data_IF_652344587299
#
_entry.id   IF_652344587299
#
_cell.length_a   1.000
_cell.length_b   1.000
_cell.length_c   1.000
_cell.angle_alpha   90.00
_cell.angle_beta   90.00
_cell.angle_gamma   90.00
#
_symmetry.space_group_name_H-M   'P 1'
#
loop_
_entity.id
_entity.type
_entity.pdbx_description
1 polymer ?
#
# COMPACT_ATOMS: atom_id res chain seq x y z
N UNK A 1 -41.21 -34.04 29.61
CA UNK A 1 -40.59 -32.49 29.86
C UNK A 1 -41.65 -31.86 30.92
N UNK A 2 -41.93 -31.89 32.33
CA UNK A 2 -42.67 -31.65 33.04
C UNK A 2 -43.18 -29.84 32.49
N UNK A 3 -44.06 -29.51 32.76
CA UNK A 3 -44.35 -28.24 32.89
C UNK A 3 -43.65 -27.21 33.49
N UNK A 4 -43.14 -27.59 34.78
CA UNK A 4 -41.91 -27.21 35.59
C UNK A 4 -40.35 -26.53 34.92
N UNK A 5 -40.28 -27.35 34.18
CA UNK A 5 -38.97 -27.63 33.52
C UNK A 5 -39.16 -26.08 32.52
N UNK A 6 -40.34 -26.01 31.39
CA UNK A 6 -40.44 -25.14 30.72
C UNK A 6 -40.17 -24.12 31.02
N UNK A 7 -40.91 -24.01 32.31
CA UNK A 7 -40.88 -22.73 32.96
C UNK A 7 -40.11 -22.30 33.68
N UNK A 8 -38.90 -22.69 33.90
CA UNK A 8 -37.62 -22.67 34.45
C UNK A 8 -36.53 -22.02 33.13
N UNK A 9 -36.72 -23.02 32.35
CA UNK A 9 -35.76 -22.73 30.85
C UNK A 9 -36.73 -21.22 30.10
N UNK A 10 -37.63 -20.79 30.34
CA UNK A 10 -37.85 -19.58 30.00
C UNK A 10 -37.39 -18.45 30.86
N UNK A 11 -37.68 -18.35 32.15
CA UNK A 11 -37.16 -17.48 32.97
C UNK A 11 -35.59 -17.38 32.55
N UNK A 12 -34.77 -18.78 32.76
CA UNK A 12 -33.36 -18.54 32.39
C UNK A 12 -33.23 -17.69 31.22
N UNK A 13 -33.82 -18.72 29.98
CA UNK A 13 -33.59 -17.09 28.99
C UNK A 13 -33.96 -16.01 28.62
N UNK A 14 -34.63 -15.17 29.75
CA UNK A 14 -35.32 -13.90 30.06
C UNK A 14 -34.05 -13.33 31.13
N UNK A 15 -33.98 -13.88 31.37
CA UNK A 15 -32.75 -13.07 32.62
C UNK A 15 -31.09 -13.26 31.71
N UNK A 16 -31.12 -14.19 30.87
CA UNK A 16 -29.58 -13.84 29.80
C UNK A 16 -30.02 -12.91 28.93
N UNK A 17 -30.88 -12.84 28.50
CA UNK A 17 -31.48 -11.79 27.70
C UNK A 17 -31.14 -10.36 28.29
N UNK A 18 -31.81 -9.90 29.46
CA UNK A 18 -31.37 -8.62 30.72
C UNK A 18 -30.41 -8.43 30.28
N UNK A 19 -29.28 -9.46 31.13
CA UNK A 19 -27.89 -9.08 31.09
C UNK A 19 -27.15 -9.18 29.62
N UNK A 20 -27.44 -9.63 28.83
CA UNK A 20 -26.62 -9.08 27.20
C UNK A 20 -27.55 -7.61 27.09
N UNK A 21 -28.54 -7.15 27.22
CA UNK A 21 -28.89 -6.26 26.90
C UNK A 21 -27.98 -5.05 28.02
N UNK A 22 -28.43 -5.04 28.99
CA UNK A 22 -27.21 -4.09 30.08
C UNK A 22 -25.68 -4.18 29.89
N UNK A 23 -25.25 -5.77 29.08
CA UNK A 23 -23.87 -5.44 28.20
C UNK A 23 -23.79 -4.36 27.17
N UNK A 24 -24.82 -4.87 26.41
CA UNK A 24 -24.40 -3.88 25.32
C UNK A 24 -24.80 -2.34 25.58
N UNK A 25 -25.85 -1.99 26.68
CA UNK A 25 -25.86 -0.80 27.05
C UNK A 25 -24.63 -0.09 27.69
N UNK A 26 -23.98 -0.72 28.18
CA UNK A 26 -22.59 -0.16 29.11
C UNK A 26 -21.42 -0.46 28.10
N UNK A 27 -21.05 -1.24 26.98
CA UNK A 27 -20.23 -0.98 26.29
C UNK A 27 -20.69 0.43 25.42
N UNK A 28 -22.18 0.49 24.95
CA UNK A 28 -22.64 1.87 24.32
C UNK A 28 -22.23 3.13 25.05
N UNK A 29 -22.34 3.06 26.23
CA UNK A 29 -22.33 4.30 27.50
C UNK A 29 -20.47 4.44 27.34
N UNK A 30 -19.67 3.65 27.49
CA UNK A 30 -18.32 3.87 27.20
C UNK A 30 -17.83 3.87 26.11
N UNK A 31 -18.17 3.50 25.13
CA UNK A 31 -17.82 4.14 23.76
C UNK A 31 -18.73 5.44 23.56
N UNK A 32 -19.46 5.64 24.36
CA UNK A 32 -20.03 7.27 23.63
C UNK A 32 -19.04 8.14 24.24
N UNK A 33 -18.59 7.97 25.77
CA UNK A 33 -17.64 8.70 26.50
C UNK A 33 -16.49 8.66 26.07
N UNK A 34 -16.15 7.66 25.58
CA UNK A 34 -14.79 7.59 24.85
C UNK A 34 -14.63 8.95 23.86
N UNK A 35 -15.58 8.84 23.09
CA UNK A 35 -16.06 9.45 21.70
C UNK A 35 -16.11 11.05 21.93
N UNK A 36 -17.03 11.44 23.16
CA UNK A 36 -16.86 12.44 23.78
C UNK A 36 -15.81 13.39 24.11
N UNK A 37 -14.75 12.28 24.82
CA UNK A 37 -13.26 12.81 25.29
C UNK A 37 -12.73 13.31 24.15
N UNK A 38 -12.64 12.22 23.14
CA UNK A 38 -12.29 12.42 21.79
C UNK A 38 -12.66 13.46 20.93
N UNK A 39 -13.85 13.92 20.95
CA UNK A 39 -14.25 15.43 20.41
C UNK A 39 -14.06 15.83 21.23
N UNK A 40 -13.88 16.33 22.64
CA UNK A 40 -13.16 17.39 23.47
C UNK A 40 -11.76 17.92 23.38
N UNK A 41 -11.23 16.63 23.03
CA UNK A 41 -9.69 16.51 23.13
C UNK A 41 -9.77 17.28 21.24
N UNK A 42 -9.85 16.77 20.36
CA UNK A 42 -10.17 17.49 19.05
C UNK A 42 -10.53 18.92 18.95
N UNK A 43 -11.45 19.11 19.95
CA UNK A 43 -12.00 20.48 19.57
C UNK A 43 -11.62 21.83 20.45
N UNK A 44 -10.06 20.94 21.37
CA UNK A 44 -9.30 21.98 22.01
C UNK A 44 -8.36 22.61 21.27
N UNK A 45 -7.77 21.83 20.19
CA UNK A 45 -6.72 21.49 19.38
C UNK A 45 -7.83 22.93 18.05
N UNK A 46 -8.61 22.54 17.46
CA UNK A 46 -10.11 23.09 16.70
C UNK A 46 -9.85 24.64 16.72
N UNK A 47 -10.04 24.79 18.34
CA UNK A 47 -9.86 26.71 18.35
C UNK A 47 -8.89 26.87 18.30
N UNK A 48 -7.56 26.51 18.47
CA UNK A 48 -6.67 27.42 18.71
C UNK A 48 -5.94 27.83 16.96
N UNK A 49 -6.33 26.82 16.15
CA UNK A 49 -6.36 27.65 14.44
C UNK A 49 -7.47 27.99 13.80
N UNK A 50 -8.60 28.63 14.57
CA UNK A 50 -9.81 29.12 13.86
C UNK A 50 -9.46 31.08 14.73
N UNK A 51 -9.04 31.35 15.82
CA UNK A 51 -8.63 32.60 16.16
C UNK A 51 -7.83 33.62 15.42
N UNK A 52 -7.68 33.30 14.10
CA UNK A 52 -6.84 34.32 13.71
C UNK A 52 -7.38 34.98 12.33
N UNK A 53 -8.67 34.69 12.20
CA UNK A 53 -9.13 35.51 10.38
C UNK A 53 -10.23 36.44 10.95
N UNK A 54 -10.28 37.11 12.21
CA UNK A 54 -11.40 38.15 12.27
C UNK A 54 -10.24 38.97 12.61
N UNK A 55 -9.62 40.03 11.81
CA UNK A 55 -9.33 41.22 11.46
C UNK A 55 -8.41 41.06 10.24
N UNK A 56 -9.03 42.05 9.43
CA UNK A 56 -8.58 43.06 8.02
C UNK A 56 -9.98 43.14 7.06
N UNK A 57 -10.62 43.82 7.58
CA UNK A 57 -11.35 44.87 6.37
C UNK A 57 -10.55 46.47 6.74
N UNK A 58 -10.44 46.97 5.49
CA UNK A 58 -10.04 48.30 5.45
C UNK A 58 -8.45 48.45 5.41
N UNK A 59 -7.77 48.63 3.97
CA UNK A 59 -7.08 49.91 4.20
C UNK A 59 -6.70 49.38 2.15
N UNK A 60 -6.74 50.22 1.27
CA UNK A 60 -6.39 50.99 -0.06
C UNK A 60 -4.67 50.93 0.25
N UNK A 61 -4.17 50.25 -0.96
CA UNK A 61 -2.55 51.08 -1.52
C UNK A 61 -1.36 50.60 -0.85
N UNK A 62 -0.40 49.69 -0.99
CA UNK A 62 0.92 49.90 -1.43
C UNK A 62 1.41 48.87 -1.77
N UNK A 63 2.28 48.59 -3.17
CA UNK A 63 2.89 47.82 -3.85
C UNK A 63 4.06 46.95 -2.61
N UNK A 64 4.13 46.23 -3.52
CA UNK A 64 5.56 45.19 -3.25
C UNK A 64 5.77 44.35 -1.31
N UNK A 65 6.63 43.00 -1.63
CA UNK A 65 7.03 42.35 -1.04
C UNK A 65 5.89 41.82 0.18
N UNK A 66 4.90 40.77 -0.29
CA UNK A 66 4.32 39.73 0.41
C UNK A 66 5.17 38.44 -0.09
N UNK A 67 6.34 38.40 1.09
CA UNK A 67 7.11 36.91 1.51
C UNK A 67 5.41 36.41 1.87
N UNK A 68 5.35 35.05 1.01
CA UNK A 68 4.54 34.26 1.15
C UNK A 68 5.05 33.39 2.74
N UNK A 69 4.54 33.39 3.72
CA UNK A 69 5.03 32.81 4.76
C UNK A 69 4.29 31.28 4.62
N UNK A 70 5.38 30.32 3.95
CA UNK A 70 5.03 28.90 4.11
C UNK A 70 4.62 28.59 5.18
N UNK A 71 3.38 27.86 5.43
CA UNK A 71 2.88 27.29 6.07
C UNK A 71 3.76 26.66 7.25
N UNK A 72 3.51 26.37 8.70
CA UNK A 72 4.59 25.55 9.72
C UNK A 72 4.64 24.35 9.35
N UNK A 73 3.27 23.77 8.60
CA UNK A 73 3.19 22.36 8.12
C UNK A 73 3.82 21.97 6.94
N UNK A 74 4.07 22.80 5.74
CA UNK A 74 5.16 22.21 5.02
C UNK A 74 6.62 22.76 5.13
N UNK A 75 6.80 23.41 6.08
CA UNK A 75 8.25 23.38 6.72
C UNK A 75 8.12 21.97 6.88
N UNK A 76 7.62 21.26 8.22
CA UNK A 76 7.96 20.32 8.74
C UNK A 76 7.37 19.29 8.02
N UNK A 77 6.74 18.50 6.76
CA UNK A 77 7.14 17.73 5.69
C UNK A 77 8.29 18.13 4.84
N UNK A 78 9.28 19.29 4.73
CA UNK A 78 10.38 19.17 4.09
C UNK A 78 11.50 19.04 4.99
N UNK A 79 11.34 19.15 6.26
CA UNK A 79 12.37 18.66 7.47
C UNK A 79 12.45 17.36 7.10
N UNK A 80 11.31 16.69 7.30
CA UNK A 80 10.79 15.22 7.77
C UNK A 80 11.62 14.23 6.00
N UNK A 81 11.49 15.26 4.94
CA UNK A 81 11.82 14.82 3.64
C UNK A 81 13.60 14.72 3.65
N UNK A 82 13.94 15.41 3.80
CA UNK A 82 15.70 15.70 3.88
C UNK A 82 15.80 15.23 5.23
N UNK A 83 15.68 14.69 6.28
CA UNK A 83 16.09 13.64 7.40
C UNK A 83 16.19 12.39 6.96
N UNK A 84 14.97 12.22 6.00
CA UNK A 84 14.95 10.68 5.80
C UNK A 84 16.35 10.35 4.27
N UNK A 85 15.97 11.55 3.58
CA UNK A 85 17.28 11.30 2.41
C UNK A 85 18.97 11.07 3.19
N UNK A 86 18.44 11.97 4.02
CA UNK A 86 20.14 12.02 4.69
C UNK A 86 20.57 10.75 5.36
N UNK A 87 19.42 10.07 5.89
CA UNK A 87 19.63 8.61 6.53
C UNK A 87 19.34 7.57 5.30
N UNK A 88 18.78 7.97 4.43
CA UNK A 88 18.92 6.97 3.31
C UNK A 88 20.50 7.40 2.36
N UNK A 89 21.21 7.90 2.78
CA UNK A 89 22.55 8.39 2.37
C UNK A 89 23.83 8.05 3.53
N UNK A 90 23.14 7.82 4.56
CA UNK A 90 24.07 7.27 5.67
C UNK A 90 23.53 6.16 6.03
N UNK A 91 24.60 4.63 5.13
CA UNK A 91 24.54 3.59 5.15
C UNK A 91 25.23 2.90 6.82
N UNK A 92 26.07 3.34 7.32
CA UNK A 92 26.98 2.75 8.25
C UNK A 92 25.93 1.56 8.92
N UNK A 93 24.90 1.94 9.27
CA UNK A 93 24.52 1.15 10.19
C UNK A 93 23.65 -0.14 9.51
N UNK A 94 23.63 0.21 8.35
CA UNK A 94 23.03 -1.00 7.34
C UNK A 94 24.23 -1.66 7.16
N UNK A 95 25.34 -1.36 6.80
CA UNK A 95 26.60 -1.93 6.82
C UNK A 95 26.74 -3.08 7.96
N UNK A 96 27.08 -2.96 8.76
CA UNK A 96 27.73 -3.16 10.26
C UNK A 96 26.33 -4.27 10.28
N UNK A 97 24.58 -4.41 10.48
CA UNK A 97 24.48 -5.37 10.52
C UNK A 97 24.04 -6.37 9.58
N UNK A 98 24.25 -6.37 8.02
CA UNK A 98 24.53 -7.04 6.84
C UNK A 98 25.89 -7.20 6.32
N UNK A 99 26.75 -7.12 7.18
CA UNK A 99 28.17 -7.67 6.42
C UNK A 99 28.36 -9.31 7.23
N UNK A 100 27.66 -9.25 7.42
CA UNK A 100 27.97 -10.76 8.23
C UNK A 100 28.12 -11.93 7.57
N UNK A 101 28.59 -13.17 7.82
CA UNK A 101 28.73 -14.54 6.93
C UNK A 101 27.45 -14.88 6.49
N UNK A 102 27.03 -14.80 5.29
CA UNK A 102 25.62 -15.90 4.66
C UNK A 102 26.28 -17.27 4.77
N UNK A 103 24.70 -17.92 5.41
CA UNK A 103 24.93 -19.63 4.63
C UNK A 103 25.40 -19.61 3.73
N UNK A 104 25.57 -21.14 3.18
CA UNK A 104 25.56 -21.33 1.95
C UNK A 104 24.05 -21.67 1.15
N UNK A 105 24.19 -21.37 -0.26
CA UNK A 105 22.37 -21.91 -0.42
C UNK A 105 22.43 -23.24 -0.29
N UNK A 106 21.48 -23.64 0.07
CA UNK A 106 20.71 -24.93 0.14
C UNK A 106 20.47 -25.65 -1.20
N UNK A 107 20.55 -25.47 -2.23
CA UNK A 107 20.87 -26.44 -3.63
C UNK A 107 21.45 -25.72 -4.27
N UNK A 108 21.85 -26.30 -5.40
CA UNK A 108 22.73 -26.72 -6.90
C UNK A 108 21.57 -25.79 -8.10
N UNK A 109 20.55 -25.95 -7.52
CA UNK A 109 19.67 -26.49 -8.53
C UNK A 109 19.17 -24.84 -9.42
N UNK A 110 18.84 -24.90 -10.59
CA UNK A 110 18.47 -22.92 -11.33
C UNK A 110 17.08 -22.92 -10.42
N UNK A 111 16.77 -21.63 -10.68
CA UNK A 111 15.70 -21.10 -10.13
C UNK A 111 14.46 -22.07 -10.74
N UNK A 112 14.44 -22.84 -12.03
CA UNK A 112 13.00 -23.10 -12.63
C UNK A 112 13.06 -24.72 -12.02
N UNK A 113 14.03 -25.40 -11.81
CA UNK A 113 14.65 -26.67 -11.39
C UNK A 113 13.91 -26.74 -9.94
N UNK A 114 14.41 -25.62 -9.26
CA UNK A 114 14.53 -25.64 -7.69
C UNK A 114 12.56 -25.63 -7.65
N UNK A 115 12.20 -24.37 -8.31
CA UNK A 115 10.35 -24.68 -8.05
C UNK A 115 9.86 -26.21 -8.74
N UNK A 116 10.19 -26.53 -9.34
CA UNK A 116 9.82 -28.02 -10.22
C UNK A 116 9.49 -28.78 -9.46
N UNK A 117 10.07 -29.03 -7.99
CA UNK A 117 10.57 -30.16 -7.20
C UNK A 117 9.13 -30.47 -6.61
N UNK A 118 8.81 -32.25 -6.53
CA UNK A 118 7.57 -32.30 -5.48
C UNK A 118 8.22 -32.77 -4.35
N UNK A 119 7.72 -32.15 -3.09
CA UNK A 119 7.00 -30.98 -2.63
C UNK A 119 7.95 -29.77 -3.40
N UNK A 120 7.14 -28.79 -4.24
CA UNK A 120 7.73 -27.25 -4.54
C UNK A 120 7.87 -26.75 -2.96
N UNK A 121 9.66 -25.85 -2.46
CA UNK A 121 10.16 -25.31 -1.61
C UNK A 121 9.51 -23.82 -2.09
N UNK A 122 8.83 -23.93 -3.37
CA UNK A 122 8.44 -22.33 -3.75
C UNK A 122 7.14 -21.97 -3.18
N UNK A 123 6.88 -21.11 -2.90
CA UNK A 123 5.26 -20.64 -2.59
C UNK A 123 4.24 -20.74 -4.16
N UNK A 124 3.11 -21.23 -4.19
CA UNK A 124 2.33 -21.13 -4.66
C UNK A 124 2.25 -19.87 -5.57
N UNK A 125 1.57 -19.71 -6.89
CA UNK A 125 0.97 -18.86 -7.51
C UNK A 125 -0.03 -17.66 -7.26
N UNK A 126 -1.03 -18.17 -7.52
CA UNK A 126 -2.19 -17.02 -7.21
C UNK A 126 -2.90 -17.59 -6.45
N UNK A 127 -3.04 -16.90 -5.36
CA UNK A 127 -3.94 -17.14 -3.84
C UNK A 127 -4.92 -15.52 -3.48
N UNK A 128 -5.39 -15.92 -2.71
CA UNK A 128 -6.40 -14.86 -1.93
C UNK A 128 -5.77 -14.62 -0.68
N UNK A 129 -5.31 -13.09 -0.71
CA UNK A 129 -4.36 -12.71 0.25
C UNK A 129 -5.37 -11.19 0.60
N UNK A 130 -5.39 -10.32 -0.29
CA UNK A 130 -5.69 -9.11 -0.18
C UNK A 130 -6.05 -8.21 -1.71
N UNK A 131 -7.16 -7.40 -1.42
CA UNK A 131 -6.82 -6.78 -2.26
C UNK A 131 -7.54 -5.14 -1.73
N UNK A 132 -6.41 -4.35 -2.46
CA UNK A 132 -7.00 -2.96 -2.61
C UNK A 132 -7.54 -1.41 -3.82
N UNK A 133 -8.53 -1.97 -4.55
CA UNK A 133 -9.40 -1.66 -5.28
C UNK A 133 -9.14 -0.03 -5.71
N UNK A 134 -8.83 1.12 -6.58
CA UNK A 134 -9.22 2.03 -6.69
C UNK A 134 -10.19 2.07 -8.10
N UNK A 135 -11.01 2.99 -7.96
CA UNK A 135 -12.20 3.46 -8.83
C UNK A 135 -12.16 4.54 -9.38
N UNK A 136 -12.20 4.75 -11.00
CA UNK A 136 -12.82 5.77 -11.49
C UNK A 136 -13.91 5.49 -12.67
N UNK A 137 -15.29 5.80 -11.71
CA UNK A 137 -16.43 5.46 -12.40
C UNK A 137 -17.09 5.76 -13.42
N UNK A 138 -16.29 6.97 -13.79
CA UNK A 138 -16.78 7.76 -14.84
C UNK A 138 -16.22 7.54 -16.14
N UNK A 139 -14.95 6.77 -16.39
CA UNK A 139 -14.41 6.25 -17.27
C UNK A 139 -13.96 4.94 -17.47
N UNK A 140 -15.38 3.84 -16.69
CA UNK A 140 -14.89 2.85 -16.26
C UNK A 140 -13.78 1.78 -16.48
N UNK A 141 -13.00 2.58 -15.49
CA UNK A 141 -11.49 2.77 -14.94
C UNK A 141 -11.40 1.74 -13.56
N UNK A 142 -10.63 0.82 -13.31
CA UNK A 142 -9.86 0.46 -11.97
C UNK A 142 -8.24 0.12 -12.10
N UNK A 143 -8.02 -0.24 -10.92
CA UNK A 143 -6.74 -0.15 -10.75
C UNK A 143 -6.71 -0.88 -9.14
N UNK A 144 -5.99 -1.89 -9.69
CA UNK A 144 -5.58 -3.04 -8.26
C UNK A 144 -4.09 -2.04 -7.67
N UNK A 145 -4.05 -1.71 -6.42
CA UNK A 145 -3.19 -0.78 -5.57
C UNK A 145 -2.02 -2.04 -4.88
N UNK A 146 -1.07 -2.21 -5.48
CA UNK A 146 0.10 -3.10 -5.14
C UNK A 146 0.84 -2.28 -4.73
N UNK A 147 1.24 -2.44 -3.38
CA UNK A 147 2.73 -1.70 -2.38
C UNK A 147 3.86 -1.86 -2.95
N UNK A 148 4.63 -0.63 -3.22
CA UNK A 148 6.06 -0.87 -3.73
C UNK A 148 6.47 -0.95 -5.51
N UNK A 149 4.97 -0.72 -6.59
CA UNK A 149 4.77 -0.91 -7.64
C UNK A 149 3.87 0.43 -7.74
N UNK A 150 4.27 1.57 -7.28
CA UNK A 150 3.72 3.14 -7.36
C UNK A 150 2.24 2.95 -6.80
N UNK A 151 1.93 2.28 -5.61
CA UNK A 151 0.53 2.34 -5.28
C UNK A 151 0.05 3.90 -4.61
N UNK A 152 1.15 4.40 -4.25
CA UNK A 152 0.68 6.00 -3.84
C UNK A 152 -0.29 6.59 -4.74
N UNK A 153 1.06 6.65 -6.20
CA UNK A 153 0.56 7.57 -7.43
C UNK A 153 -0.76 6.85 -7.97
N UNK A 154 -1.46 5.73 -8.04
CA UNK A 154 -2.39 5.11 -8.85
C UNK A 154 -3.74 5.19 -7.22
N UNK A 155 -3.40 5.50 -6.15
CA UNK A 155 -4.56 5.77 -5.19
C UNK A 155 -4.84 7.03 -5.84
N UNK A 156 -3.69 8.03 -6.06
CA UNK A 156 -3.76 9.60 -5.99
C UNK A 156 -4.82 10.01 -7.26
N UNK A 157 -3.86 9.37 -8.44
CA UNK A 157 -4.46 9.18 -9.83
C UNK A 157 -6.06 9.05 -10.00
N UNK A 158 -6.14 8.04 -9.42
CA UNK A 158 -7.64 7.40 -9.35
C UNK A 158 -8.80 8.07 -8.84
N UNK A 159 -7.84 8.74 -7.81
CA UNK A 159 -8.93 9.68 -6.78
C UNK A 159 -8.94 11.37 -7.96
N UNK A 160 -8.17 11.10 -8.65
CA UNK A 160 -8.38 12.62 -9.13
C UNK A 160 -9.13 12.52 -10.63
N UNK A 161 -8.99 11.38 -11.25
CA UNK A 161 -9.51 10.74 -12.87
C UNK A 161 -11.37 10.40 -11.99
N UNK A 162 -11.41 10.30 -10.80
CA UNK A 162 -12.85 10.16 -9.70
C UNK A 162 -13.85 11.54 -10.23
N UNK A 163 -13.12 12.30 -9.77
CA UNK A 163 -13.72 13.74 -9.87
C UNK A 163 -12.45 14.86 -9.90
N UNK A 164 -12.00 15.20 -11.08
CA UNK A 164 -11.29 16.08 -11.38
C UNK A 164 -11.33 17.49 -10.95
N UNK A 165 -12.70 18.22 -11.00
CA UNK A 165 -12.87 19.49 -10.44
C UNK A 165 -12.89 19.42 -9.35
N UNK A 166 -13.77 18.90 -7.87
CA UNK A 166 -13.13 18.96 -6.67
C UNK A 166 -11.98 18.69 -6.29
N UNK A 167 -11.36 17.88 -6.73
CA UNK A 167 -9.86 17.26 -6.45
C UNK A 167 -8.78 18.67 -6.00
N UNK A 168 -9.07 19.36 -7.83
CA UNK A 168 -8.01 20.68 -7.68
C UNK A 168 -8.87 21.38 -6.68
N UNK A 169 -9.86 21.55 -6.61
CA UNK A 169 -10.79 22.64 -6.00
C UNK A 169 -10.37 22.44 -4.50
N UNK A 170 -10.15 21.04 -4.02
CA UNK A 170 -9.78 20.87 -3.07
C UNK A 170 -8.15 21.33 -2.67
N UNK A 171 -7.79 21.70 -3.23
CA UNK A 171 -5.71 21.80 -3.55
C UNK A 171 -5.22 20.32 -3.14
N UNK A 172 -5.72 19.71 -3.96
CA UNK A 172 -5.37 18.62 -3.51
C UNK A 172 -4.22 18.38 -4.73
N UNK A 173 -2.93 17.79 -4.83
CA UNK A 173 -1.70 17.03 -5.68
C UNK A 173 -1.80 15.59 -5.68
N UNK A 174 -1.58 15.21 -7.03
CA UNK A 174 -1.69 13.95 -7.32
C UNK A 174 -0.26 12.89 -6.11
N UNK A 175 1.03 13.37 -6.60
CA UNK A 175 2.29 13.23 -5.83
C UNK A 175 2.09 13.52 -4.03
N UNK A 176 1.28 14.25 -3.48
CA UNK A 176 0.97 14.59 -2.42
C UNK A 176 -0.24 13.40 -1.13
N UNK A 177 -1.60 13.56 -2.05
CA UNK A 177 -2.53 12.86 -1.85
C UNK A 177 -2.23 11.22 -1.21
N UNK A 178 -1.85 10.87 -0.44
CA UNK A 178 -1.57 9.91 -0.13
C UNK A 178 -1.54 9.61 1.36
N UNK A 179 -2.21 10.30 2.36
CA UNK A 179 -2.13 9.96 3.92
C UNK A 179 -2.85 10.13 4.31
N UNK A 180 -2.91 9.16 5.31
CA UNK A 180 -4.31 8.75 6.03
C UNK A 180 -5.61 9.59 5.82
N UNK A 181 -5.62 10.60 5.86
CA UNK A 181 -6.94 11.96 5.24
C UNK A 181 -6.19 12.10 3.55
N UNK A 182 -6.30 11.32 2.82
CA UNK A 182 -6.71 11.53 1.36
C UNK A 182 -7.86 11.72 1.16
N UNK A 183 -8.01 12.37 -0.16
CA UNK A 183 -9.44 12.79 -0.42
C UNK A 183 -10.48 12.12 -0.49
N UNK A 184 -9.84 11.10 -1.51
CA UNK A 184 -11.07 10.08 -1.73
C UNK A 184 -11.26 8.44 -0.81
N UNK A 185 -10.53 8.72 0.48
CA UNK A 185 -10.26 7.70 1.26
C UNK A 185 -11.92 7.15 1.56
N UNK A 186 -12.79 5.79 1.44
CA UNK A 186 -13.47 5.04 1.35
C UNK A 186 -14.65 5.75 0.27
N UNK A 187 -14.31 6.29 -0.83
CA UNK A 187 -15.40 6.97 -1.55
C UNK A 187 -15.08 6.11 -3.20
N UNK A 188 -13.69 5.62 -3.47
CA UNK A 188 -13.75 4.62 -4.75
C UNK A 188 -12.90 3.85 -4.56
N UNK A 189 -12.87 3.08 -3.39
CA UNK A 189 -12.24 1.86 -2.52
C UNK A 189 -12.93 0.63 -2.39
N UNK A 190 -12.42 -0.24 -2.73
CA UNK A 190 -13.31 -1.50 -3.05
C UNK A 190 -11.80 -2.81 -2.35
N UNK A 191 -12.08 -3.81 -1.67
CA UNK A 191 -11.35 -5.08 -0.85
C UNK A 191 -11.07 -5.98 -1.81
N UNK A 192 -12.09 -5.97 -2.82
CA UNK A 192 -12.21 -6.98 -4.08
C UNK A 192 -12.46 -6.60 -5.05
N UNK A 193 -12.50 -7.61 -6.63
CA UNK A 193 -13.26 -7.08 -7.49
C UNK A 193 -14.21 -7.33 -7.68
N UNK A 194 -14.97 -8.72 -6.57
CA UNK A 194 -15.98 -9.26 -7.36
C UNK A 194 -17.33 -7.96 -6.39
N UNK A 195 -17.09 -7.34 -5.38
CA UNK A 195 -17.60 -6.27 -4.18
C UNK A 195 -17.57 -5.24 -6.12
N UNK A 196 -16.69 -4.70 -6.47
CA UNK A 196 -16.84 -4.03 -7.44
C UNK A 196 -17.51 -3.82 -8.77
N UNK A 197 -17.67 -5.81 -8.74
CA UNK A 197 -18.62 -5.93 -9.78
C UNK A 197 -19.69 -5.74 -9.56
N UNK A 198 -20.36 -6.39 -8.63
CA UNK A 198 -22.19 -6.07 -7.98
C UNK A 198 -22.18 -4.81 -7.35
N UNK A 199 -21.50 -3.80 -7.23
CA UNK A 199 -21.51 -2.43 -7.09
C UNK A 199 -21.53 -2.04 -8.50
N UNK A 200 -21.50 -1.67 -9.48
CA UNK A 200 -21.87 -1.49 -10.67
C UNK A 200 -22.57 -2.11 -11.49
N UNK A 201 -22.61 -3.34 -11.07
CA UNK A 201 -23.89 -4.11 -12.07
C UNK A 201 -22.98 -5.16 -13.29
N UNK A 202 -21.34 -5.44 -13.16
CA UNK A 202 -20.79 -5.61 -13.63
C UNK A 202 -20.75 -6.94 -14.22
N UNK A 203 -20.76 -7.84 -15.50
CA UNK A 203 -20.53 -9.00 -15.99
C UNK A 203 -18.99 -9.51 -16.17
N UNK A 204 -18.47 -10.53 -15.25
CA UNK A 204 -17.07 -10.67 -15.28
C UNK A 204 -16.51 -10.87 -17.16
N UNK A 205 -17.32 -11.55 -17.84
CA UNK A 205 -17.81 -11.85 -18.91
C UNK A 205 -17.93 -10.87 -19.77
N UNK A 206 -18.74 -10.08 -19.91
CA UNK A 206 -19.10 -9.00 -20.48
C UNK A 206 -18.83 -7.39 -20.03
N UNK A 207 -17.95 -7.32 -19.66
CA UNK A 207 -17.53 -5.73 -19.40
C UNK A 207 -16.73 -5.19 -19.96
N UNK A 208 -17.37 -3.79 -20.21
CA UNK A 208 -16.68 -2.57 -20.89
C UNK A 208 -15.64 -2.11 -19.68
N UNK A 209 -15.22 -1.85 -18.62
CA UNK A 209 -14.22 -1.64 -17.52
C UNK A 209 -13.08 -2.11 -18.35
N UNK A 210 -11.79 -1.30 -17.97
CA UNK A 210 -10.36 -1.66 -17.73
C UNK A 210 -9.54 -1.82 -16.43
N UNK A 211 -9.56 -2.65 -15.97
CA UNK A 211 -8.62 -2.91 -14.48
C UNK A 211 -7.48 -3.05 -14.97
N UNK A 212 -6.71 -2.08 -14.27
CA UNK A 212 -4.70 -1.78 -14.39
C UNK A 212 -4.71 -2.56 -12.76
N UNK A 213 -3.59 -3.30 -13.21
CA UNK A 213 -2.46 -3.86 -12.04
C UNK A 213 -0.79 -3.17 -12.32
N UNK A 214 -0.29 -2.24 -12.06
CA UNK A 214 1.05 -2.46 -11.98
C UNK A 214 1.57 -3.13 -11.16
N UNK A 215 2.63 -3.58 -12.09
CA UNK A 215 3.29 -5.06 -11.85
C UNK A 215 4.92 -4.49 -11.48
N UNK A 216 5.75 -4.97 -10.97
CA UNK A 216 7.05 -4.66 -10.60
C UNK A 216 7.77 -5.98 -10.55
N UNK A 217 8.99 -5.94 -11.34
CA UNK A 217 10.25 -6.95 -10.99
C UNK A 217 9.98 -7.11 -9.48
N UNK A 218 10.15 -8.31 -8.71
CA UNK A 218 10.11 -8.94 -7.82
C UNK A 218 11.56 -8.39 -6.78
N UNK A 219 12.31 -8.21 -7.69
CA UNK A 219 13.90 -8.16 -6.70
C UNK A 219 13.39 -6.73 -6.56
N UNK A 220 13.75 -5.86 -7.30
CA UNK A 220 13.52 -4.57 -7.67
C UNK A 220 12.37 -3.80 -6.29
N UNK A 221 11.21 -4.82 -6.31
CA UNK A 221 10.34 -4.36 -5.36
C UNK A 221 10.36 -4.29 -4.16
N UNK A 222 10.91 -5.79 -3.55
CA UNK A 222 11.65 -6.30 -2.56
C UNK A 222 12.31 -5.49 -1.79
N UNK A 223 13.50 -4.95 -2.40
CA UNK A 223 14.60 -3.87 -2.08
C UNK A 223 14.41 -2.89 -2.14
N UNK A 224 12.83 -2.07 -2.65
CA UNK A 224 12.48 -0.90 -2.57
C UNK A 224 11.34 -0.60 -1.15
N UNK A 225 10.90 -2.38 -0.48
CA UNK A 225 10.00 -2.33 0.52
C UNK A 225 10.87 -2.37 1.76
N UNK A 226 12.32 -3.15 1.31
CA UNK A 226 13.14 -3.54 2.63
C UNK A 226 13.80 -1.95 3.02
N UNK A 227 14.09 -1.06 1.92
CA UNK A 227 14.54 0.50 2.27
C UNK A 227 13.96 1.21 2.30
N UNK A 228 12.40 1.22 2.54
CA UNK A 228 11.50 2.11 2.71
C UNK A 228 10.72 1.78 4.31
N UNK A 229 10.92 0.24 4.39
CA UNK A 229 9.88 -0.16 5.47
C UNK A 229 11.03 -0.63 6.92
N UNK A 230 11.93 -1.08 6.43
CA UNK A 230 12.91 -1.70 7.36
C UNK A 230 13.90 -0.66 8.07
N UNK A 231 14.53 0.04 7.10
CA UNK A 231 15.80 1.49 7.22
C UNK A 231 15.53 2.45 7.44
N UNK A 232 14.29 3.17 6.24
CA UNK A 232 14.42 4.61 6.26
C UNK A 232 13.24 5.10 7.46
N UNK A 233 12.04 4.57 7.46
CA UNK A 233 11.21 4.68 8.37
C UNK A 233 10.44 3.45 9.27
N UNK A 234 11.20 3.15 10.23
CA UNK A 234 10.48 1.87 11.17
C UNK A 234 9.30 2.53 11.47
N UNK A 235 7.78 2.03 11.63
CA UNK A 235 6.48 2.40 12.09
C UNK A 235 6.16 1.93 13.68
N UNK A 236 7.19 0.90 14.28
CA UNK A 236 7.06 0.46 15.47
C UNK A 236 8.31 0.26 15.81
N UNK A 237 8.72 -0.35 17.18
CA UNK A 237 9.81 -0.74 18.06
C UNK A 237 9.97 -2.46 17.44
N UNK A 238 9.52 -3.46 17.27
CA UNK A 238 9.62 -4.60 16.94
C UNK A 238 9.33 -3.83 14.96
N UNK A 239 9.70 -3.64 14.41
CA UNK A 239 9.67 -3.73 12.90
C UNK A 239 9.99 -4.42 12.31
N UNK A 240 9.33 -4.77 11.19
CA UNK A 240 10.10 -6.21 9.93
C UNK A 240 10.08 -7.26 10.78
N UNK A 241 9.54 -7.78 11.53
CA UNK A 241 8.91 -8.90 12.25
C UNK A 241 9.95 -9.80 13.05
N UNK A 242 10.37 -8.20 13.66
CA UNK A 242 11.62 -8.39 14.55
C UNK A 242 13.14 -8.06 14.33
N UNK A 243 13.31 -8.44 13.15
CA UNK A 243 14.39 -8.53 12.47
C UNK A 243 15.33 -7.35 11.99
N UNK A 244 14.21 -5.91 12.21
CA UNK A 244 15.14 -4.83 12.26
C UNK A 244 15.48 -4.42 10.89
N UNK A 245 16.52 -3.86 10.71
CA UNK A 245 17.70 -3.87 9.66
C UNK A 245 18.50 -4.89 8.87
N UNK A 246 18.32 -6.27 9.52
CA UNK A 246 18.94 -7.33 9.23
C UNK A 246 18.16 -7.94 7.70
N UNK A 247 18.57 -8.06 6.82
CA UNK A 247 18.29 -8.27 5.62
C UNK A 247 17.74 -9.50 5.70
N UNK A 248 18.91 -10.45 5.99
CA UNK A 248 18.97 -12.35 6.16
C UNK A 248 18.25 -12.60 7.08
N UNK A 249 17.97 -12.24 8.34
CA UNK A 249 16.35 -12.74 9.55
C UNK A 249 15.33 -11.99 8.69
N UNK A 250 15.21 -11.02 8.05
CA UNK A 250 13.85 -10.49 7.59
C UNK A 250 13.34 -11.21 6.40
N UNK A 251 14.16 -12.20 5.52
CA UNK A 251 14.04 -12.61 4.03
C UNK A 251 13.16 -13.99 4.67
N UNK A 252 14.45 -14.64 5.73
CA UNK A 252 13.55 -16.02 6.37
C UNK A 252 12.56 -15.76 7.31
N UNK A 253 12.60 -14.79 7.93
CA UNK A 253 11.40 -15.07 8.34
C UNK A 253 9.83 -14.71 7.84
N UNK A 254 10.14 -13.73 7.17
CA UNK A 254 9.18 -13.54 5.75
C UNK A 254 8.99 -14.40 4.77
N UNK A 255 9.65 -15.38 4.26
CA UNK A 255 9.17 -16.89 3.67
C UNK A 255 8.49 -17.39 4.81
N UNK A 256 8.72 -17.53 5.90
CA UNK A 256 8.20 -18.44 7.07
C UNK A 256 6.44 -17.93 7.31
N UNK A 257 6.63 -16.73 7.58
CA UNK A 257 4.70 -15.93 7.54
C UNK A 257 4.23 -16.45 5.99
N UNK A 258 4.66 -16.29 4.62
CA UNK A 258 3.93 -16.63 3.80
C UNK A 258 3.82 -18.36 3.86
N UNK A 259 4.72 -19.08 3.89
CA UNK A 259 4.24 -20.27 4.14
C UNK A 259 2.78 -20.49 5.22
N UNK A 260 3.06 -20.06 6.17
CA UNK A 260 1.80 -19.99 7.44
C UNK A 260 0.61 -19.72 6.81
N UNK A 261 1.19 -18.38 6.01
CA UNK A 261 -0.54 -18.19 5.13
C UNK A 261 -1.01 -19.01 3.89
N UNK A 262 0.10 -20.07 3.49
CA UNK A 262 -0.58 -20.84 2.76
C UNK A 262 -1.38 -21.62 3.27
N UNK A 263 -0.80 -22.39 4.12
CA UNK A 263 -0.92 -23.62 5.12
C UNK A 263 -2.76 -23.22 6.22
N UNK A 264 -2.63 -21.83 6.97
CA UNK A 264 -3.86 -21.40 7.00
C UNK A 264 -5.26 -20.77 6.24
N UNK A 265 -4.40 -20.42 5.18
CA UNK A 265 -5.48 -19.43 4.23
C UNK A 265 -6.01 -18.08 5.05
N UNK A 266 -6.13 -18.17 6.14
CA UNK A 266 -6.40 -17.05 7.04
C UNK A 266 -5.26 -16.61 8.27
N UNK A 267 -5.03 -15.39 8.38
CA UNK A 267 -3.80 -14.93 9.21
C UNK A 267 -3.64 -13.26 10.08
N UNK A 268 -3.41 -13.52 10.83
CA UNK A 268 -2.90 -11.96 11.71
C UNK A 268 -2.08 -11.53 10.32
N UNK A 269 -2.55 -10.60 9.54
CA UNK A 269 -1.57 -9.87 8.31
C UNK A 269 -1.10 -8.44 9.15
N UNK A 270 0.15 -8.66 9.37
CA UNK A 270 1.27 -7.61 9.85
C UNK A 270 1.58 -6.43 8.31
N UNK A 271 1.84 -5.20 8.90
CA UNK A 271 1.97 -4.24 8.17
C UNK A 271 3.14 -4.30 7.12
N UNK A 272 4.06 -5.32 7.51
CA UNK A 272 5.11 -5.96 6.29
C UNK A 272 4.43 -6.84 5.68
N UNK A 273 3.73 -7.53 5.54
CA UNK A 273 2.98 -8.75 4.82
C UNK A 273 2.44 -7.95 3.70
N UNK A 274 1.59 -6.76 3.76
CA UNK A 274 1.15 -6.10 2.87
C UNK A 274 1.74 -5.59 2.04
N UNK A 275 3.16 -5.47 2.37
CA UNK A 275 4.12 -4.72 1.54
C UNK A 275 5.33 -5.69 1.00
N UNK A 276 5.17 -6.91 1.44
CA UNK A 276 6.20 -7.91 0.78
C UNK A 276 5.33 -9.35 0.58
N UNK A 277 4.10 -9.83 0.53
CA UNK A 277 3.48 -10.81 0.47
C UNK A 277 3.52 -10.79 -1.54
N UNK A 278 3.60 -11.57 -2.35
CA UNK A 278 3.67 -11.48 -3.84
C UNK A 278 2.60 -10.91 -4.33
N UNK A 279 2.68 -10.11 -5.57
CA UNK A 279 1.82 -9.47 -6.24
C UNK A 279 0.55 -10.10 -6.65
N UNK A 280 1.30 -11.73 -7.08
CA UNK A 280 0.26 -12.52 -7.71
C UNK A 280 -0.72 -12.75 -6.78
N UNK A 281 -1.02 -12.52 -5.03
CA UNK A 281 -1.83 -12.77 -4.55
C UNK A 281 -2.56 -11.52 -4.16
N UNK A 282 -2.82 -10.37 -5.13
CA UNK A 282 -3.62 -9.49 -4.94
C UNK A 282 -4.85 -9.35 -5.39
N UNK A 283 -5.95 -8.30 -5.18
CA UNK A 283 -6.86 -8.16 -5.99
C UNK A 283 -7.73 -9.48 -6.81
N UNK A 284 -7.59 -10.28 -5.82
CA UNK A 284 -8.29 -11.38 -6.45
C UNK A 284 -8.12 -12.10 -7.62
N UNK A 285 -6.85 -12.27 -8.19
CA UNK A 285 -5.99 -12.31 -9.30
C UNK A 285 -6.45 -14.20 -9.45
N UNK A 286 -6.76 -14.78 -8.30
CA UNK A 286 -6.92 -15.88 -8.40
C UNK A 286 -7.97 -16.75 -8.89
N UNK A 287 -9.11 -15.49 -8.87
CA UNK A 287 -10.19 -15.62 -9.88
C UNK A 287 -10.13 -15.19 -11.22
N UNK A 288 -10.14 -13.89 -10.91
CA UNK A 288 -10.02 -12.65 -12.69
C UNK A 288 -8.70 -12.11 -12.69
N UNK A 289 -7.63 -13.37 -12.90
CA UNK A 289 -6.18 -12.75 -13.55
C UNK A 289 -6.70 -12.21 -15.29
N UNK A 290 -7.89 -13.22 -15.71
CA UNK A 290 -7.69 -12.19 -17.36
C UNK A 290 -8.24 -11.35 -17.31
N UNK A 291 -9.14 -10.43 -16.61
CA UNK A 291 -9.74 -9.35 -16.43
C UNK A 291 -8.28 -8.12 -16.27
N UNK A 292 -7.64 -8.68 -16.02
CA UNK A 292 -6.68 -7.41 -15.76
C UNK A 292 -5.33 -7.06 -16.92
N UNK A 293 -5.53 -5.64 -16.87
CA UNK A 293 -4.17 -5.09 -17.80
C UNK A 293 -3.26 -4.74 -17.09
N UNK A 294 -1.97 -5.93 -17.21
CA UNK A 294 -0.68 -5.72 -16.52
C UNK A 294 0.32 -4.84 -17.01
N UNK A 295 0.90 -3.65 -16.46
CA UNK A 295 1.52 -2.66 -16.81
C UNK A 295 2.35 -2.63 -15.79
N UNK A 296 3.82 -3.36 -16.66
CA UNK A 296 5.34 -3.28 -15.92
C UNK A 296 5.61 -1.77 -15.44
N UNK A 297 5.90 -1.71 -14.38
CA UNK A 297 6.49 -0.62 -13.82
C UNK A 297 8.23 -0.76 -13.43
N UNK A 298 8.95 -0.14 -13.51
CA UNK A 298 10.43 0.13 -14.08
C UNK A 298 11.02 1.40 -13.06
N UNK A 299 11.72 1.59 -11.83
CA UNK A 299 12.64 2.87 -11.79
C UNK A 299 13.25 3.50 -11.94
N UNK A 300 14.10 2.42 -13.42
CA UNK A 300 15.12 3.00 -14.41
C UNK A 300 14.19 4.68 -14.86
N UNK A 301 15.27 5.17 -15.12
CA UNK A 301 15.16 6.76 -15.49
C UNK A 301 14.31 6.45 -17.00
N UNK A 302 14.51 5.93 -18.02
CA UNK A 302 13.85 5.78 -19.22
C UNK A 302 12.59 5.30 -19.29
N UNK A 303 11.77 5.17 -17.69
CA UNK A 303 11.01 4.34 -17.79
C UNK A 303 9.86 6.00 -18.30
N UNK A 304 8.50 5.34 -18.94
CA UNK A 304 7.67 6.57 -18.92
C UNK A 304 6.54 5.71 -18.54
N UNK A 305 5.62 6.02 -17.54
CA UNK A 305 4.15 5.56 -17.06
C UNK A 305 3.37 5.99 -18.22
N UNK A 306 3.41 7.01 -18.50
CA UNK A 306 2.20 7.52 -18.96
C UNK A 306 2.35 6.87 -21.08
N UNK A 307 3.37 6.94 -21.32
CA UNK A 307 3.13 6.17 -22.46
C UNK A 307 2.31 4.72 -22.50
N UNK A 308 2.43 4.04 -21.24
CA UNK A 308 1.36 3.14 -21.00
C UNK A 308 -0.01 3.19 -20.36
N UNK A 309 -0.17 3.88 -19.37
CA UNK A 309 -1.56 4.93 -18.78
C UNK A 309 -2.73 5.58 -19.96
N UNK A 310 -1.79 6.39 -20.88
CA UNK A 310 -2.32 7.37 -21.69
C UNK A 310 -3.45 6.70 -22.65
N UNK A 311 -2.52 5.50 -23.41
CA UNK A 311 -3.64 4.84 -24.50
C UNK A 311 -5.22 4.60 -23.90
N UNK A 312 -4.73 3.91 -22.58
CA UNK A 312 -5.73 3.24 -22.04
C UNK A 312 -6.99 4.47 -21.38
N UNK A 313 -6.37 5.47 -21.26
CA UNK A 313 -7.26 6.44 -20.86
C UNK A 313 -7.35 7.38 -21.38
N UNK A 314 -7.23 7.51 -23.32
CA UNK A 314 -7.75 7.64 -24.05
C UNK A 314 -8.65 7.18 -24.39
N UNK A 315 -8.41 5.78 -24.50
CA UNK A 315 -9.59 4.98 -25.23
C UNK A 315 -10.79 4.69 -24.01
N UNK A 316 -10.69 5.15 -23.10
CA UNK A 316 -12.14 5.84 -21.84
C UNK A 316 -12.63 7.04 -21.79
N UNK A 317 -12.23 7.78 -22.99
CA UNK A 317 -12.86 8.88 -22.97
C UNK A 317 -12.20 10.13 -21.94
N UNK A 318 -11.13 9.86 -21.29
CA UNK A 318 -10.57 10.69 -20.66
C UNK A 318 -9.81 12.03 -21.28
N UNK A 319 -10.65 13.24 -20.83
CA UNK A 319 -10.32 14.51 -21.29
C UNK A 319 -8.51 14.47 -21.85
N UNK A 320 -7.85 15.26 -22.66
CA UNK A 320 -6.73 15.64 -23.02
C UNK A 320 -6.01 16.51 -21.83
N UNK A 321 -6.91 17.53 -21.63
CA UNK A 321 -6.94 18.23 -20.10
C UNK A 321 -5.93 17.49 -19.06
N UNK A 322 -6.85 16.76 -18.55
CA UNK A 322 -6.70 15.62 -17.54
C UNK A 322 -5.25 14.98 -17.92
N UNK A 323 -4.93 14.27 -18.90
CA UNK A 323 -3.40 13.75 -19.20
C UNK A 323 -2.81 14.56 -19.26
N UNK A 324 -2.60 15.69 -19.46
CA UNK A 324 -2.41 16.91 -19.35
C UNK A 324 -1.52 17.07 -18.21
N UNK A 325 -2.66 17.74 -17.14
CA UNK A 325 -2.60 17.39 -15.78
C UNK A 325 -1.83 16.32 -14.99
N UNK A 326 -2.00 15.23 -15.07
CA UNK A 326 -1.38 13.99 -14.69
C UNK A 326 0.48 14.10 -15.09
N UNK A 327 0.31 14.19 -16.68
CA UNK A 327 2.38 14.47 -17.10
C UNK A 327 2.62 15.20 -16.18
N UNK A 328 1.98 16.65 -15.96
CA UNK A 328 2.80 17.91 -15.43
C UNK A 328 3.13 17.39 -13.60
N UNK A 329 2.21 16.76 -13.20
CA UNK A 329 2.29 16.16 -11.75
C UNK A 329 3.61 15.09 -11.90
N UNK A 330 3.56 13.91 -12.68
CA UNK A 330 4.54 12.89 -12.40
C UNK A 330 5.90 13.49 -12.80
N UNK A 331 5.89 14.15 -13.62
CA UNK A 331 6.98 15.18 -14.15
C UNK A 331 7.29 16.55 -13.28
N UNK A 332 6.58 16.67 -11.92
CA UNK A 332 7.15 17.66 -11.12
C UNK A 332 8.09 17.08 -10.11
N UNK A 333 8.23 15.69 -10.16
CA UNK A 333 9.29 15.36 -8.89
C UNK A 333 8.69 13.59 -8.83
N UNK A 334 9.21 13.33 -7.19
CA UNK A 334 8.61 11.56 -7.24
C UNK A 334 8.05 11.89 -5.54
N UNK A 335 7.39 10.74 -5.29
CA UNK A 335 6.43 10.96 -4.08
C UNK A 335 7.36 10.66 -2.82
N UNK A 336 7.01 11.34 -1.98
CA UNK A 336 7.96 11.18 -0.27
C UNK A 336 8.57 9.68 0.10
N UNK A 337 7.84 8.51 -0.97
CA UNK A 337 8.00 7.20 -0.49
C UNK A 337 8.81 6.76 -1.76
N UNK A 338 9.89 7.61 -2.51
CA UNK A 338 11.19 7.01 -3.36
C UNK A 338 11.85 6.59 -2.78
N UNK A 339 12.75 5.67 -3.00
CA UNK A 339 13.91 5.26 -2.21
C UNK A 339 15.15 5.37 -3.76
N UNK A 340 14.74 5.64 -4.64
CA UNK A 340 15.80 4.78 -5.74
C UNK A 340 16.78 6.48 -6.07
N UNK A 341 17.68 5.59 -6.61
CA UNK A 341 18.96 6.48 -6.52
C UNK A 341 19.99 6.57 -4.87
N UNK A 342 19.36 5.95 -3.87
CA UNK A 342 19.54 6.10 -2.53
C UNK A 342 20.78 5.06 -2.27
N UNK A 343 22.30 5.56 -1.48
CA UNK A 343 23.18 4.44 -1.53
C UNK A 343 22.71 3.34 -0.64
N UNK A 344 21.43 3.40 0.40
CA UNK A 344 20.82 2.29 0.61
C UNK A 344 20.09 1.15 -0.50
N UNK A 345 19.80 1.44 -0.87
CA UNK A 345 19.06 1.00 -1.90
C UNK A 345 20.05 0.28 -2.92
N UNK A 346 21.06 0.66 -3.33
CA UNK A 346 22.25 0.03 -3.59
C UNK A 346 23.21 -0.55 -3.56
N UNK A 347 23.29 -0.38 -1.74
CA UNK A 347 23.76 -1.40 -0.74
C UNK A 347 23.63 -2.55 -0.82
N UNK A 348 21.64 -2.56 -0.86
CA UNK A 348 20.43 -3.98 -0.58
C UNK A 348 20.47 -4.64 -1.69
N UNK A 349 20.73 -3.96 -2.90
CA UNK A 349 21.00 -4.69 -4.49
C UNK A 349 22.06 -5.53 -4.55
N UNK A 350 23.20 -4.30 -4.34
CA UNK A 350 24.17 -5.55 -4.56
C UNK A 350 24.63 -6.49 -3.13
N UNK A 351 24.30 -6.57 -2.09
CA UNK A 351 24.43 -7.84 -1.15
C UNK A 351 23.11 -8.84 -1.66
N UNK A 352 22.06 -8.01 -2.33
CA UNK A 352 21.06 -9.44 -2.62
C UNK A 352 21.81 -9.92 -3.59
N UNK A 353 21.87 -9.69 -4.98
CA UNK A 353 22.38 -10.11 -5.91
C UNK A 353 24.06 -11.26 -5.92
N UNK A 354 24.74 -10.60 -4.50
CA UNK A 354 25.68 -11.32 -4.31
C UNK A 354 25.95 -12.23 -3.56
N UNK A 355 24.41 -12.40 -3.55
CA UNK A 355 24.42 -13.90 -2.21
C UNK A 355 23.80 -14.97 -2.83
N UNK A 356 24.35 -15.97 -3.31
CA UNK A 356 23.14 -16.98 -3.90
C UNK A 356 22.33 -17.89 -2.95
N UNK A 357 22.28 -17.80 -1.61
CA UNK A 357 21.34 -18.37 -0.48
C UNK A 357 20.02 -16.92 -0.60
N UNK A 358 20.46 -15.82 -0.40
CA UNK A 358 19.40 -14.57 -0.72
C UNK A 358 18.47 -14.79 -1.36
N UNK A 359 19.07 -14.83 -2.58
CA UNK A 359 18.86 -15.25 -4.21
C UNK A 359 17.78 -16.09 -4.42
N UNK A 360 17.88 -17.70 -3.66
CA UNK A 360 17.64 -18.44 -3.38
C UNK A 360 16.08 -18.15 -2.75
N UNK A 361 15.86 -17.55 -1.55
CA UNK A 361 14.85 -17.34 -1.24
C UNK A 361 14.20 -16.12 -1.36
N UNK A 362 14.28 -15.56 -2.26
CA UNK A 362 13.89 -14.04 -3.37
C UNK A 362 12.86 -15.11 -4.00
N UNK A 363 13.68 -15.75 -5.14
CA UNK A 363 12.88 -17.16 -5.92
C UNK A 363 12.02 -17.97 -5.22
N UNK A 364 12.64 -18.75 -3.79
CA UNK A 364 11.21 -19.58 -3.26
C UNK A 364 10.07 -18.39 -2.73
N UNK A 365 10.29 -17.39 -2.69
CA UNK A 365 8.97 -16.39 -2.34
C UNK A 365 8.18 -15.37 -3.81
N UNK A 366 8.93 -15.64 -4.71
CA UNK A 366 8.31 -14.59 -5.99
C UNK A 366 8.61 -15.77 -6.83
N UNK A 367 8.63 -16.64 -7.35
CA UNK A 367 9.14 -17.69 -8.15
C UNK A 367 7.88 -17.21 -9.48
N UNK A 368 6.62 -17.14 -8.66
CA UNK A 368 5.20 -17.14 -9.57
C UNK A 368 5.27 -15.55 -10.24
N UNK A 369 5.30 -14.84 -9.36
CA UNK A 369 5.62 -13.40 -9.84
C UNK A 369 6.43 -13.04 -10.58
N UNK A 370 7.50 -13.58 -11.16
CA UNK A 370 8.55 -13.74 -12.33
C UNK A 370 7.45 -14.13 -13.34
N UNK A 371 7.15 -15.05 -13.16
CA UNK A 371 6.42 -16.63 -14.57
C UNK A 371 4.86 -15.64 -14.83
N UNK A 372 4.47 -15.04 -13.72
CA UNK A 372 2.79 -14.91 -14.60
C UNK A 372 3.19 -13.24 -15.25
N UNK A 373 4.12 -12.62 -14.25
CA UNK A 373 3.92 -11.25 -14.70
C UNK A 373 5.42 -10.91 -16.11
N UNK A 374 5.74 -11.88 -16.56
CA UNK A 374 6.97 -11.98 -17.72
C UNK A 374 7.94 -11.22 -16.93
N UNK A 375 8.66 -11.37 -16.14
CA UNK A 375 9.75 -10.91 -15.81
C UNK A 375 10.98 -12.03 -15.95
N UNK A 376 12.36 -11.93 -15.80
CA UNK A 376 13.66 -12.74 -16.11
C UNK A 376 13.80 -13.43 -14.42
N UNK A 377 13.89 -14.72 -14.80
CA UNK A 377 13.77 -14.99 -13.21
C UNK A 377 15.38 -14.55 -13.20
N UNK A 378 15.72 -14.55 -11.92
CA UNK A 378 17.39 -14.78 -11.45
C UNK A 378 18.19 -15.64 -11.85
N UNK A 379 19.49 -15.62 -11.90
CA UNK A 379 20.31 -16.84 -11.81
C UNK A 379 20.59 -16.80 -10.04
N UNK A 380 20.47 -18.04 -9.22
CA UNK A 380 20.64 -18.57 -8.16
C UNK A 380 21.76 -19.54 -8.02
#
# INVERSE_FOLDING_TARGET
>A
MSIETRKQFREQKWINLMLSSRRLQLRFILFATVFAIFCLYYSKEFRFSVSTSTFLKNSSNTTTEKLKKVPKFYKLLNWEKRESEKKLNNIEDLRRVNLNTLPNRTSNLSAVHLCSQNPSPCLPGLRDFEGEIRTAPRYRLSTCVVQKSMSTVMTSLFCYLRDEKKFIGNNREILKDWKIIRFCMFKNEFRNLGGLFKKFNILPSANNWTHIMMVRNPIERFISGFVDKCYRKPVVSNYCNGCKKNLTCFMETELARMREQVKKGTFLKTYEDRHFFPQSWRCDLHQYFSNFTFIPYSSAHNFSITSHLFPIFRNHSVPESSLQYIQSSLSSGRTAHSTVDSKATSFIEKRLKSSPYLMELLVKMFYHDFKLFNFTLPAI
#
